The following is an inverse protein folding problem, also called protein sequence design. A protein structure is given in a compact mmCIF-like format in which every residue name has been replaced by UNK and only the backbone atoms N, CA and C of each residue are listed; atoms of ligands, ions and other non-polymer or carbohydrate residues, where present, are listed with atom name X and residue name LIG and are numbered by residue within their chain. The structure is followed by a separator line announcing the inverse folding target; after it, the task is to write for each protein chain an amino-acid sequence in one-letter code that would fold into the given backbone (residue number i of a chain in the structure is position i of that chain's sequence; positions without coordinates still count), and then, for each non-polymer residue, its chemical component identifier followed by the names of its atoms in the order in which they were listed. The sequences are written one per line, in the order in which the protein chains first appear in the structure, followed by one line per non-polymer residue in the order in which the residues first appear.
data_IF_928395455968
#
_entry.id   IF_928395455968
#
_cell.length_a   1.000
_cell.length_b   1.000
_cell.length_c   1.000
_cell.angle_alpha   90.00
_cell.angle_beta   90.00
_cell.angle_gamma   90.00
#
_symmetry.space_group_name_H-M   'P 1'
#
loop_
_entity.id
_entity.type
_entity.pdbx_description
1 polymer ?
#
# COMPACT_ATOMS: atom_id res chain seq x y z
N UNK A 1 -0.58 -6.17 -2.15
CA UNK A 1 0.36 -4.88 -0.94
C UNK A 1 1.56 -4.93 -1.42
N UNK A 2 2.04 -5.85 -1.18
CA UNK A 2 3.73 -6.24 -1.48
C UNK A 2 3.90 -5.96 -2.89
N UNK A 3 3.29 -6.44 -4.00
CA UNK A 3 3.88 -6.12 -5.11
C UNK A 3 3.81 -4.76 -5.44
N UNK A 4 2.98 -3.81 -5.02
CA UNK A 4 2.96 -2.62 -4.97
C UNK A 4 4.06 -1.66 -4.60
N UNK A 5 4.66 -2.09 -3.75
CA UNK A 5 6.16 -1.13 -2.76
C UNK A 5 6.55 -1.82 -4.12
N UNK A 6 6.99 -3.20 -4.46
CA UNK A 6 7.94 -3.34 -5.58
C UNK A 6 7.85 -2.57 -6.38
N UNK A 7 6.50 -2.31 -7.02
CA UNK A 7 6.89 -1.44 -8.42
C UNK A 7 6.99 -0.25 -8.03
N UNK A 8 6.84 0.30 -6.48
CA UNK A 8 7.53 1.48 -6.54
C UNK A 8 9.02 1.84 -5.94
N UNK A 9 10.09 0.48 -5.89
CA UNK A 9 10.78 0.52 -5.87
C UNK A 9 11.34 -0.18 -4.83
N UNK A 10 10.21 -0.71 -3.62
CA UNK A 10 10.85 -1.03 -2.23
C UNK A 10 10.52 -2.37 -2.28
N UNK A 11 11.56 -3.05 -2.58
CA UNK A 11 11.60 -4.54 -2.23
C UNK A 11 12.15 -5.09 -0.79
N UNK A 12 11.27 -5.90 0.05
CA UNK A 12 11.33 -6.21 1.11
C UNK A 12 12.34 -7.06 1.24
N UNK A 13 13.88 -6.88 1.72
CA UNK A 13 14.97 -7.74 1.84
C UNK A 13 14.86 -9.52 1.87
N UNK A 14 15.68 -10.35 1.69
CA UNK A 14 15.58 -11.24 2.10
C UNK A 14 16.15 -12.49 3.34
N UNK A 15 14.76 -12.37 4.57
CA UNK A 15 14.66 -12.54 5.46
C UNK A 15 14.68 -11.76 6.61
N UNK A 16 14.09 -10.49 5.76
CA UNK A 16 13.30 -9.55 6.52
C UNK A 16 11.92 -9.82 6.77
N UNK A 17 11.20 -9.18 8.25
CA UNK A 17 9.56 -9.40 8.25
C UNK A 17 9.12 -8.57 7.68
N UNK A 18 8.06 -8.94 6.11
CA UNK A 18 7.66 -7.68 5.31
C UNK A 18 6.92 -6.92 5.95
N UNK A 19 6.08 -7.20 6.93
CA UNK A 19 5.36 -6.08 7.94
C UNK A 19 6.28 -5.00 8.73
N UNK A 20 7.10 -5.27 9.40
CA UNK A 20 8.00 -4.83 9.99
C UNK A 20 8.80 -3.62 8.83
N UNK A 21 8.93 -4.17 7.63
CA UNK A 21 9.81 -3.34 6.95
C UNK A 21 9.00 -2.26 6.35
N UNK A 22 7.40 -2.81 5.62
CA UNK A 22 6.78 -1.66 5.29
C UNK A 22 6.15 -0.48 6.08
N UNK A 23 5.86 -0.96 7.69
CA UNK A 23 6.16 -0.17 8.78
C UNK A 23 7.08 1.23 8.69
N UNK A 24 8.43 0.61 8.41
CA UNK A 24 9.39 1.26 9.21
C UNK A 24 9.49 2.52 7.81
N UNK A 25 8.86 1.88 6.34
CA UNK A 25 9.24 2.45 5.20
C UNK A 25 8.34 3.78 5.06
N UNK A 26 6.72 3.27 5.77
CA UNK A 26 6.05 4.35 5.94
C UNK A 26 6.01 5.49 6.92
N UNK A 27 6.43 5.35 7.80
CA UNK A 27 6.68 5.86 9.06
C UNK A 27 7.83 7.01 9.03
N UNK A 28 7.72 8.15 9.32
CA UNK A 28 8.63 9.45 8.91
C UNK A 28 9.12 9.78 10.66
N UNK A 29 9.24 8.95 11.10
CA UNK A 29 10.54 8.85 12.18
C UNK A 29 11.59 7.93 12.26
N UNK A 30 11.75 7.41 11.12
CA UNK A 30 12.67 6.24 10.64
C UNK A 30 13.84 7.59 9.69
N UNK A 31 15.40 7.38 10.04
CA UNK A 31 16.17 7.85 8.92
C UNK A 31 15.60 7.36 7.33
N UNK A 32 15.66 5.97 6.96
CA UNK A 32 15.43 5.82 5.71
C UNK A 32 14.03 5.34 5.14
N UNK A 33 13.15 5.99 5.48
CA UNK A 33 11.86 6.48 5.44
C UNK A 33 11.57 6.56 4.15
N UNK A 34 10.72 6.09 3.10
CA UNK A 34 10.00 6.52 1.77
C UNK A 34 9.72 8.00 1.26
N UNK A 35 9.87 8.08 0.66
CA UNK A 35 9.31 9.51 0.13
C UNK A 35 7.29 9.08 -0.17
N UNK A 36 7.31 9.33 1.27
CA UNK A 36 5.33 9.44 1.50
C UNK A 36 4.56 9.81 1.34
N UNK A 37 4.64 11.40 0.76
CA UNK A 37 3.83 11.78 -0.32
C UNK A 37 3.57 11.70 -1.70
N UNK A 38 5.03 10.74 -2.18
CA UNK A 38 4.84 10.38 -3.30
C UNK A 38 4.22 8.83 -3.42
N UNK A 39 4.28 8.53 -2.58
CA UNK A 39 3.94 7.02 -2.21
C UNK A 39 1.94 7.06 -2.23
N UNK A 40 1.86 7.77 -1.35
CA UNK A 40 0.23 8.39 -1.54
C UNK A 40 -0.22 8.65 -2.91
N UNK A 41 0.76 9.18 -3.69
CA UNK A 41 0.18 9.67 -4.87
C UNK A 41 -0.13 8.24 -5.45
N UNK A 42 1.28 8.04 -5.90
CA UNK A 42 0.74 6.10 -6.53
C UNK A 42 -0.15 5.81 -5.99
N UNK A 43 -0.26 5.64 -4.97
CA UNK A 43 -1.54 4.63 -4.66
C UNK A 43 -2.75 5.06 -5.27
N UNK A 44 -2.86 6.21 -4.77
CA UNK A 44 -3.95 6.81 -5.42
C UNK A 44 -4.75 7.02 -6.33
N UNK A 45 -3.12 6.23 -7.55
CA UNK A 45 -3.66 6.16 -8.93
C UNK A 45 -3.76 4.88 -9.30
N UNK A 46 -3.31 4.15 -8.27
CA UNK A 46 -3.36 2.77 -8.25
C UNK A 46 -4.43 1.89 -8.78
N UNK A 47 -4.84 1.01 -9.60
CA UNK A 47 -6.01 -0.19 -9.72
C UNK A 47 -6.11 -0.61 -8.40
N UNK A 48 -5.19 -0.99 -7.97
CA UNK A 48 -5.60 -1.98 -6.57
C UNK A 48 -6.23 -0.74 -5.40
N UNK A 49 -6.21 0.70 -5.47
CA UNK A 49 -7.07 1.63 -4.92
C UNK A 49 -8.37 1.67 -5.73
N UNK A 50 -8.51 1.32 -7.08
CA UNK A 50 -9.91 1.22 -7.91
C UNK A 50 -10.78 -0.15 -7.23
N UNK A 51 -10.19 -0.79 -7.55
CA UNK A 51 -10.64 -2.34 -7.16
C UNK A 51 -11.08 -2.39 -5.98
N UNK A 52 -10.30 -2.05 -4.73
CA UNK A 52 -10.87 -2.16 -3.56
C UNK A 52 -11.98 -1.48 -3.39
N UNK A 53 -12.44 0.07 -4.04
CA UNK A 53 -12.96 0.69 -3.93
C UNK A 53 -14.48 0.30 -4.46
N UNK A 54 -14.31 -0.42 -5.76
CA UNK A 54 -15.29 -1.00 -6.46
C UNK A 54 -15.88 -2.07 -5.67
N UNK A 55 -14.94 -3.03 -5.08
CA UNK A 55 -15.55 -4.42 -3.82
C UNK A 55 -16.40 -3.46 -2.87
N UNK A 56 -15.58 -2.80 -2.13
CA UNK A 56 -16.48 -1.78 -1.04
C UNK A 56 -17.85 -1.53 -1.84
N UNK A 57 -17.97 -0.82 -2.47
CA UNK A 57 -19.37 -0.51 -3.37
C UNK A 57 -20.07 -1.61 -3.40
N UNK A 58 -19.55 -2.31 -3.88
CA UNK A 58 -20.31 -3.84 -4.41
C UNK A 58 -20.78 -4.20 -3.14
N UNK A 59 -19.73 -4.36 -2.14
CA UNK A 59 -20.74 -5.59 -0.83
C UNK A 59 -21.36 -4.76 -0.37
N UNK A 60 -20.92 -3.50 0.06
CA UNK A 60 -22.33 -2.12 0.76
C UNK A 60 -24.04 -2.62 -0.07
N UNK A 61 -24.00 -3.01 -1.42
CA UNK A 61 -24.88 -2.75 -2.20
C UNK A 61 -25.53 -4.44 -1.64
N UNK A 62 -24.82 -5.38 -1.69
CA UNK A 62 -25.08 -6.83 -1.12
C UNK A 62 -25.68 -6.72 -0.23
N UNK A 63 -25.25 -6.11 1.08
CA UNK A 63 -25.87 -5.65 2.35
C UNK A 63 -27.26 -4.92 2.51
N UNK A 64 -27.80 -4.33 1.57
CA UNK A 64 -28.91 -3.24 1.20
C UNK A 64 -30.08 -4.44 1.08
N UNK A 65 -30.41 -5.73 1.05
CA UNK A 65 -31.13 -6.18 0.63
C UNK A 65 -31.36 -7.49 1.85
#
# INVERSE_FOLDING_TARGET
MTPHFASAGYNCPQYMNPAEYFISLVNTDFDDHADVPQMVQSYTQSEIRKELINRIKSDRKTLQH
#
